data_IF_057238583201
#
_entry.id   IF_057238583201
#
_cell.length_a   1.000
_cell.length_b   1.000
_cell.length_c   1.000
_cell.angle_alpha   90.00
_cell.angle_beta   90.00
_cell.angle_gamma   90.00
#
_symmetry.space_group_name_H-M   'P 1'
#
loop_
_entity.id
_entity.type
_entity.pdbx_description
1 polymer ?
#
# COMPACT_ATOMS: atom_id res chain seq x y z
N UNK A 1 -12.30 -32.73 -7.02
CA UNK A 1 -10.68 -32.07 -6.54
C UNK A 1 -11.21 -30.61 -7.48
N UNK A 2 -11.53 -30.02 -6.92
CA UNK A 2 -11.20 -28.19 -7.17
C UNK A 2 -9.76 -27.62 -7.22
N UNK A 3 -9.52 -27.54 -8.40
CA UNK A 3 -8.39 -26.63 -8.73
C UNK A 3 -8.74 -25.20 -8.14
N UNK A 4 -7.90 -24.95 -7.09
CA UNK A 4 -7.53 -23.52 -6.42
C UNK A 4 -6.39 -22.68 -7.14
N UNK A 5 -7.49 -21.75 -7.65
CA UNK A 5 -7.62 -20.84 -8.73
C UNK A 5 -6.31 -19.87 -7.55
N UNK A 6 -4.88 -19.73 -7.93
CA UNK A 6 -3.99 -19.12 -7.61
C UNK A 6 -4.56 -17.17 -8.14
N UNK A 7 -4.95 -15.91 -7.03
CA UNK A 7 -5.55 -15.01 -7.08
C UNK A 7 -4.08 -14.53 -6.87
N UNK A 8 -3.69 -13.95 -7.90
CA UNK A 8 -2.50 -12.94 -7.73
C UNK A 8 -2.43 -11.89 -6.85
N UNK A 9 -1.31 -11.62 -5.79
CA UNK A 9 -1.37 -11.16 -5.00
C UNK A 9 -1.19 -9.59 -5.52
N UNK A 10 -2.31 -8.66 -5.42
CA UNK A 10 -2.86 -7.28 -6.24
C UNK A 10 -2.51 -6.50 -5.02
N UNK A 11 -2.15 -6.39 -3.65
CA UNK A 11 -1.92 -6.40 -2.58
C UNK A 11 -0.37 -5.99 -2.35
N UNK A 12 0.29 -6.80 -2.10
CA UNK A 12 1.66 -6.61 -1.84
C UNK A 12 2.79 -6.60 -2.99
N UNK A 13 2.31 -7.13 -4.34
CA UNK A 13 2.99 -7.46 -5.53
C UNK A 13 2.50 -7.13 -6.95
N UNK A 14 1.33 -5.83 -6.69
CA UNK A 14 0.60 -5.33 -8.23
C UNK A 14 2.52 -5.23 -9.48
N UNK A 15 2.03 -6.13 -10.75
CA UNK A 15 3.03 -6.52 -11.82
C UNK A 15 3.42 -5.22 -12.68
N UNK A 16 2.74 -4.05 -12.16
CA UNK A 16 2.87 -2.90 -13.02
C UNK A 16 3.88 -1.86 -12.42
N UNK A 17 4.78 -2.27 -10.95
CA UNK A 17 5.14 -1.40 -10.45
C UNK A 17 6.86 -1.62 -9.76
N UNK A 18 7.36 -2.96 -10.65
CA UNK A 18 8.64 -3.61 -10.09
C UNK A 18 9.47 -3.92 -11.62
N UNK A 19 9.48 -2.91 -12.53
CA UNK A 19 10.53 -3.37 -13.96
C UNK A 19 11.82 -2.90 -13.20
N UNK A 20 12.53 -2.44 -12.39
CA UNK A 20 13.90 -1.80 -12.13
C UNK A 20 14.34 -2.09 -10.69
N UNK A 21 13.73 -3.23 -9.94
CA UNK A 21 14.39 -4.03 -8.57
C UNK A 21 13.91 -2.97 -7.53
N UNK A 22 13.37 -1.52 -7.71
CA UNK A 22 13.53 -0.60 -7.07
C UNK A 22 11.72 -0.26 -6.68
N UNK A 23 11.17 -0.82 -5.56
CA UNK A 23 9.66 -0.35 -5.32
C UNK A 23 9.04 0.90 -5.28
N UNK A 24 8.13 1.29 -5.95
CA UNK A 24 7.73 2.05 -6.30
C UNK A 24 7.71 3.62 -5.09
N UNK A 25 6.93 2.41 -3.71
CA UNK A 25 6.75 2.97 -2.54
C UNK A 25 8.35 3.71 -1.75
N UNK A 26 9.13 2.99 -2.55
CA UNK A 26 10.65 3.52 -1.87
C UNK A 26 11.39 5.15 -2.41
N UNK A 27 10.80 4.76 -3.86
CA UNK A 27 11.20 5.67 -4.51
C UNK A 27 10.28 6.83 -4.11
N UNK A 28 8.89 6.78 -3.91
CA UNK A 28 8.05 7.94 -3.16
C UNK A 28 8.85 8.30 -2.37
N UNK A 29 9.23 7.80 -1.41
CA UNK A 29 9.52 7.94 0.26
C UNK A 29 11.13 8.72 -0.34
N UNK A 30 11.65 8.48 -1.28
CA UNK A 30 12.76 9.65 -1.63
C UNK A 30 12.77 10.27 -1.97
N UNK A 31 11.66 10.77 -2.76
CA UNK A 31 11.57 11.67 -3.71
C UNK A 31 10.49 12.96 -2.72
N UNK A 32 9.56 12.44 -1.93
CA UNK A 32 8.80 13.43 -1.33
C UNK A 32 9.41 14.04 0.43
N UNK A 33 10.46 13.42 1.25
CA UNK A 33 10.67 13.43 1.99
C UNK A 33 9.85 13.18 3.40
N UNK A 34 9.85 14.62 3.89
CA UNK A 34 9.07 15.37 5.06
C UNK A 34 7.17 14.98 4.22
N UNK A 35 7.08 15.08 3.05
CA UNK A 35 5.46 14.92 2.49
C UNK A 35 5.54 13.11 2.52
N UNK A 36 6.29 12.54 2.92
CA UNK A 36 5.78 11.07 2.41
C UNK A 36 4.57 10.31 3.77
N UNK A 37 4.98 11.40 4.69
CA UNK A 37 3.92 10.78 5.90
C UNK A 37 2.26 11.69 5.49
N UNK A 38 2.16 12.43 4.91
CA UNK A 38 1.16 13.01 3.88
C UNK A 38 0.52 11.78 3.02
N UNK A 39 1.15 11.48 2.08
CA UNK A 39 1.04 10.45 1.03
C UNK A 39 0.35 9.34 1.49
N UNK A 40 1.03 8.83 2.63
CA UNK A 40 0.95 7.42 2.90
C UNK A 40 -0.70 7.82 3.89
N UNK A 41 -0.87 9.22 4.82
CA UNK A 41 -2.06 9.36 5.58
C UNK A 41 -3.44 9.03 4.37
N UNK A 42 -2.77 10.05 3.16
CA UNK A 42 -3.87 10.24 2.24
C UNK A 42 -4.37 8.75 1.40
N UNK A 43 -3.23 7.94 1.34
CA UNK A 43 -3.89 7.14 0.64
C UNK A 43 -4.45 5.92 1.70
N UNK A 44 -4.05 5.50 2.88
CA UNK A 44 -5.23 5.31 4.52
C UNK A 44 -6.58 6.15 4.21
N UNK A 45 -6.94 7.36 4.26
CA UNK A 45 -7.97 7.93 3.82
C UNK A 45 -9.02 7.47 2.63
N UNK A 46 -8.00 7.48 1.68
CA UNK A 46 -8.50 6.96 -0.06
C UNK A 46 -9.02 5.60 0.36
N UNK A 47 -8.22 4.89 0.93
CA UNK A 47 -8.82 2.95 0.68
C UNK A 47 -10.22 3.00 1.82
N UNK A 48 -10.20 3.52 3.01
CA UNK A 48 -10.86 3.70 4.24
C UNK A 48 -12.25 4.20 3.61
N UNK A 49 -11.86 5.74 2.59
CA UNK A 49 -13.31 5.59 2.16
C UNK A 49 -14.36 4.87 1.14
N UNK A 50 -13.51 3.86 0.30
CA UNK A 50 -13.35 3.51 -0.82
C UNK A 50 -14.20 1.85 -0.80
N UNK A 51 -13.88 1.55 0.69
CA UNK A 51 -14.13 -0.14 0.86
C UNK A 51 -16.00 -0.52 0.49
N UNK A 52 -16.41 0.76 1.00
CA UNK A 52 -18.03 0.38 0.99
C UNK A 52 -18.24 -0.29 -0.20
N UNK A 53 -18.04 0.54 -1.37
CA UNK A 53 -18.35 0.78 -2.82
C UNK A 53 -17.72 0.03 -3.71
N UNK A 54 -16.43 -0.02 -3.41
CA UNK A 54 -15.49 -0.18 -4.59
C UNK A 54 -14.54 -1.54 -4.37
N UNK A 55 -13.86 -2.10 -3.82
CA UNK A 55 -13.39 -3.40 -3.47
C UNK A 55 -13.18 -3.77 -2.12
N UNK A 56 -14.37 -3.81 -0.95
CA UNK A 56 -14.44 -4.25 0.22
C UNK A 56 -13.02 -4.27 0.71
N UNK A 57 -13.00 -5.49 1.20
CA UNK A 57 -11.87 -6.21 1.75
C UNK A 57 -10.37 -5.45 1.82
N UNK A 58 -10.14 -5.75 0.28
CA UNK A 58 -9.13 -5.61 -0.07
C UNK A 58 -8.64 -4.40 0.11
N UNK A 59 -9.55 -2.94 0.31
CA UNK A 59 -9.13 -1.68 0.38
C UNK A 59 -8.88 -1.80 1.80
N UNK A 60 -9.45 -2.28 2.57
CA UNK A 60 -9.18 -2.43 4.57
C UNK A 60 -7.74 -2.76 4.33
N UNK A 61 -7.54 -4.39 4.02
CA UNK A 61 -6.09 -4.45 3.95
C UNK A 61 -5.14 -3.54 3.40
N UNK A 62 -5.20 -2.44 1.79
CA UNK A 62 -4.53 -1.65 1.57
C UNK A 62 -4.32 -0.86 2.42
N UNK A 63 -5.43 -0.31 3.41
CA UNK A 63 -5.22 0.56 4.19
C UNK A 63 -4.22 0.17 5.37
N UNK A 64 -4.05 -0.82 6.02
CA UNK A 64 -3.74 -1.42 6.56
C UNK A 64 -2.15 -1.60 6.48
N UNK A 65 -1.88 -1.95 4.97
CA UNK A 65 -0.44 -1.75 4.58
C UNK A 65 0.17 -0.55 5.11
N UNK A 66 -0.58 0.85 4.63
CA UNK A 66 -0.11 2.32 4.51
C UNK A 66 0.32 2.50 5.97
N UNK A 67 -0.74 1.74 6.77
CA UNK A 67 -1.11 2.48 8.15
C UNK A 67 0.77 1.73 8.70
N UNK A 68 0.67 0.07 8.06
CA UNK A 68 2.08 -0.37 8.65
C UNK A 68 3.25 0.03 8.29
N UNK A 69 3.24 0.59 7.24
CA UNK A 69 4.39 1.34 6.42
C UNK A 69 4.58 2.82 7.55
N UNK A 70 3.69 3.45 7.26
CA UNK A 70 3.45 5.18 8.29
C UNK A 70 4.02 4.26 9.85
N UNK A 71 3.53 3.51 10.92
CA UNK A 71 3.98 3.04 11.86
C UNK A 71 5.80 2.50 11.53
N UNK A 72 5.98 2.61 10.69
CA UNK A 72 7.35 1.92 10.71
C UNK A 72 7.89 3.08 10.36
N UNK A 73 7.73 4.47 9.31
CA UNK A 73 8.30 5.32 9.78
C UNK A 73 8.70 5.99 10.35
N UNK A 74 7.56 6.18 11.53
CA UNK A 74 7.53 7.31 12.82
C UNK A 74 8.38 6.23 13.73
N UNK A 75 8.08 5.08 13.85
CA UNK A 75 9.00 4.32 14.75
C UNK A 75 10.36 4.43 14.43
N UNK A 76 11.15 4.61 13.20
CA UNK A 76 12.39 4.99 12.80
C UNK A 76 13.15 6.08 13.09
N UNK A 77 11.91 6.97 13.00
CA UNK A 77 12.30 8.43 13.60
C UNK A 77 12.08 8.68 15.29
N UNK A 78 12.24 8.17 15.86
CA UNK A 78 11.93 7.86 17.63
C UNK A 78 13.39 7.46 18.28
#
# INVERSE_FOLDING_TARGET
MAEKAEKEDMVNNPKHYNESGIECIDALEAMLGDGFKSYLQGNIAKYLWRYKYKNGLEDLQKAQWYLNKLIGVVDNES
#
